data_IF_103662379194
#
_entry.id   IF_103662379194
#
_cell.length_a   1.000
_cell.length_b   1.000
_cell.length_c   1.000
_cell.angle_alpha   90.00
_cell.angle_beta   90.00
_cell.angle_gamma   90.00
#
_symmetry.space_group_name_H-M   'P 1'
#
loop_
_entity.id
_entity.type
_entity.pdbx_description
1 polymer ?
#
# COMPACT_ATOMS: atom_id res chain seq x y z
N UNK A 1 15.75 53.16 -44.42
CA UNK A 1 15.14 53.01 -43.48
C UNK A 1 14.77 51.44 -43.20
N UNK A 2 15.36 50.45 -42.91
CA UNK A 2 14.49 49.27 -42.59
C UNK A 2 14.33 48.82 -41.12
N UNK A 3 12.92 48.83 -41.35
CA UNK A 3 11.70 48.15 -39.48
C UNK A 3 12.52 46.70 -39.25
N UNK A 4 13.22 46.93 -38.66
CA UNK A 4 13.28 45.18 -37.77
C UNK A 4 12.06 45.00 -36.98
N UNK A 5 11.69 43.84 -37.50
CA UNK A 5 9.99 43.64 -36.72
C UNK A 5 10.97 42.62 -35.94
N UNK A 6 10.92 42.75 -34.32
CA UNK A 6 11.33 41.58 -33.31
C UNK A 6 9.60 40.89 -33.11
N UNK A 7 9.85 39.47 -33.67
CA UNK A 7 9.22 38.70 -33.63
C UNK A 7 9.24 37.92 -31.66
N UNK A 8 8.15 38.09 -31.39
CA UNK A 8 8.42 37.78 -29.66
C UNK A 8 7.67 36.19 -30.32
N UNK A 9 8.41 35.35 -29.68
CA UNK A 9 7.66 33.71 -29.75
C UNK A 9 7.56 33.47 -28.23
N UNK A 10 6.29 34.23 -27.93
CA UNK A 10 5.39 33.69 -26.21
C UNK A 10 5.65 32.14 -26.83
N UNK A 11 6.35 31.04 -26.04
CA UNK A 11 5.96 29.96 -26.00
C UNK A 11 5.15 29.67 -24.51
N UNK A 12 3.89 29.68 -24.85
CA UNK A 12 3.33 29.09 -23.63
C UNK A 12 3.18 27.90 -23.45
N UNK A 13 3.56 27.77 -22.61
CA UNK A 13 3.95 26.31 -21.70
C UNK A 13 2.00 26.16 -21.26
N UNK A 14 1.36 25.78 -22.49
CA UNK A 14 0.22 25.33 -22.51
C UNK A 14 0.26 24.30 -21.02
N UNK A 15 -0.81 24.74 -19.82
CA UNK A 15 -1.02 24.05 -18.90
C UNK A 15 -1.90 23.17 -20.23
N UNK A 16 -1.27 21.65 -19.45
CA UNK A 16 -2.52 20.71 -20.23
C UNK A 16 -4.12 21.06 -19.51
N UNK A 17 -4.67 21.38 -20.69
CA UNK A 17 -6.49 21.10 -19.75
C UNK A 17 -7.04 20.57 -19.45
N UNK A 18 -7.26 20.69 -18.61
CA UNK A 18 -8.02 19.69 -17.62
C UNK A 18 -9.06 18.87 -18.12
N UNK A 19 -8.69 17.22 -18.43
CA UNK A 19 -9.78 16.74 -19.28
C UNK A 19 -10.43 15.73 -17.77
N UNK A 20 -11.53 16.31 -18.36
CA UNK A 20 -12.55 15.64 -17.06
C UNK A 20 -13.09 14.00 -17.18
N UNK A 21 -12.22 13.62 -18.32
CA UNK A 21 -12.67 12.24 -19.00
C UNK A 21 -11.24 11.33 -18.27
N UNK A 22 -10.00 12.01 -18.13
CA UNK A 22 -9.14 11.13 -17.62
C UNK A 22 -9.28 11.13 -15.98
N UNK A 23 -9.43 9.57 -15.90
CA UNK A 23 -9.50 8.47 -14.30
C UNK A 23 -8.08 9.55 -13.73
N UNK A 24 -8.58 9.88 -12.45
CA UNK A 24 -7.35 10.52 -11.24
C UNK A 24 -7.40 9.38 -10.21
N UNK A 25 -6.19 8.93 -9.65
CA UNK A 25 -5.96 8.53 -8.43
C UNK A 25 -5.13 9.21 -7.83
N UNK A 26 -5.24 8.72 -6.06
CA UNK A 26 -4.67 9.56 -5.36
C UNK A 26 -3.65 8.54 -4.79
N UNK A 27 -2.61 8.22 -4.45
CA UNK A 27 -1.83 7.65 -3.98
C UNK A 27 -0.70 8.27 -2.51
N UNK A 28 -0.80 7.84 -1.44
CA UNK A 28 -0.45 8.39 -0.09
C UNK A 28 0.94 7.56 -0.47
N UNK A 29 1.85 8.80 0.21
CA UNK A 29 3.06 8.18 0.12
C UNK A 29 3.68 7.74 -1.09
N UNK A 30 3.61 8.76 -2.00
CA UNK A 30 4.16 8.57 -3.26
C UNK A 30 5.78 9.38 -3.58
N UNK A 31 5.99 9.59 -2.85
CA UNK A 31 7.77 10.28 -2.83
C UNK A 31 8.56 8.74 -2.98
N UNK A 32 8.52 7.83 -2.93
CA UNK A 32 9.50 6.77 -2.71
C UNK A 32 9.14 5.44 -2.48
N UNK A 33 10.27 4.46 -3.18
CA UNK A 33 9.39 2.84 -2.91
C UNK A 33 8.59 2.57 -3.95
N UNK A 34 7.55 1.95 -3.44
CA UNK A 34 6.31 0.98 -3.66
C UNK A 34 5.21 2.49 -4.43
N UNK A 35 4.99 3.49 -3.50
CA UNK A 35 3.80 4.17 -4.02
C UNK A 35 4.67 4.97 -5.12
N UNK A 36 5.93 5.18 -5.17
CA UNK A 36 6.90 5.81 -6.36
C UNK A 36 6.42 5.33 -7.53
N UNK A 37 6.70 4.19 -7.67
CA UNK A 37 6.42 3.12 -8.77
C UNK A 37 5.55 3.06 -9.54
N UNK A 38 3.94 2.59 -8.57
CA UNK A 38 2.76 2.97 -8.76
C UNK A 38 2.26 4.48 -8.93
N UNK A 39 2.85 5.67 -8.92
CA UNK A 39 2.69 6.67 -9.40
C UNK A 39 2.96 7.08 -10.50
N UNK A 40 4.39 6.54 -10.80
CA UNK A 40 4.87 6.55 -12.29
C UNK A 40 3.97 5.43 -13.07
N UNK A 41 3.81 4.63 -13.00
CA UNK A 41 3.32 3.45 -13.74
C UNK A 41 2.38 4.18 -13.99
N UNK A 42 1.54 4.37 -13.48
CA UNK A 42 -0.21 5.00 -13.45
C UNK A 42 -0.12 6.20 -14.51
N UNK A 43 0.55 7.45 -14.02
CA UNK A 43 0.31 8.05 -14.85
C UNK A 43 1.27 8.18 -16.14
N UNK A 44 2.14 7.31 -16.60
CA UNK A 44 2.52 6.61 -17.98
C UNK A 44 1.81 5.64 -18.63
N UNK A 45 -0.03 5.69 -18.22
CA UNK A 45 -0.74 4.69 -18.45
C UNK A 45 -1.81 5.89 -18.74
N UNK A 46 -1.83 6.86 -18.47
CA UNK A 46 -2.70 8.18 -18.87
C UNK A 46 -3.86 8.21 -17.90
N UNK A 47 -3.13 7.55 -16.43
CA UNK A 47 -4.08 8.03 -15.13
C UNK A 47 -3.54 9.74 -14.96
N UNK A 48 -4.17 10.61 -14.58
CA UNK A 48 -4.17 11.61 -13.49
C UNK A 48 -3.69 11.22 -12.14
N UNK A 49 -2.25 11.54 -11.41
CA UNK A 49 -2.23 11.20 -10.25
C UNK A 49 -1.80 12.34 -8.82
N UNK A 50 -2.78 12.05 -8.49
CA UNK A 50 -2.32 13.30 -6.95
C UNK A 50 -1.21 12.41 -6.04
N UNK A 51 0.00 12.88 -6.22
CA UNK A 51 0.94 11.80 -5.42
C UNK A 51 1.36 12.41 -4.34
N UNK A 52 0.87 11.94 -3.01
CA UNK A 52 0.78 12.75 -2.01
C UNK A 52 2.58 12.03 -1.27
N UNK A 53 2.86 13.98 -0.51
CA UNK A 53 4.19 13.62 -0.06
C UNK A 53 4.16 14.41 1.24
N UNK A 54 5.36 13.98 2.00
CA UNK A 54 4.95 15.47 3.39
C UNK A 54 6.23 16.54 2.92
N UNK A 55 7.12 16.11 1.98
CA UNK A 55 8.16 17.39 1.80
C UNK A 55 7.94 17.81 0.68
N UNK A 56 8.46 19.49 0.97
CA UNK A 56 8.07 20.58 -0.58
C UNK A 56 8.97 20.21 -1.73
N UNK A 57 9.92 19.39 -1.38
CA UNK A 57 11.28 19.20 -2.29
C UNK A 57 10.43 17.97 -3.17
N UNK A 58 9.92 17.08 -2.41
CA UNK A 58 8.93 15.68 -3.20
C UNK A 58 8.03 15.98 -3.80
N UNK A 59 6.95 17.27 -3.00
CA UNK A 59 6.03 17.66 -3.76
C UNK A 59 6.59 17.76 -5.68
N UNK A 60 7.75 19.16 -5.17
CA UNK A 60 8.34 19.55 -6.46
C UNK A 60 8.16 18.81 -7.57
N UNK A 61 9.30 17.62 -7.42
CA UNK A 61 9.74 16.35 -8.02
C UNK A 61 8.57 15.65 -8.47
N UNK A 62 7.62 15.55 -7.89
CA UNK A 62 6.19 14.61 -8.63
C UNK A 62 5.79 15.38 -9.44
N UNK A 63 5.70 16.72 -8.99
CA UNK A 63 4.93 17.38 -10.13
C UNK A 63 5.16 18.04 -11.31
N UNK A 64 6.55 17.91 -11.52
CA UNK A 64 7.28 17.70 -12.72
C UNK A 64 7.28 16.11 -13.73
N UNK A 65 6.58 15.64 -13.26
CA UNK A 65 6.42 14.36 -13.87
C UNK A 65 4.97 14.65 -14.47
N UNK A 66 5.09 14.32 -16.66
CA UNK A 66 3.46 14.42 -16.70
C UNK A 66 2.60 13.41 -16.23
N UNK A 67 1.14 13.99 -16.49
CA UNK A 67 -0.18 13.67 -15.90
C UNK A 67 0.32 12.92 -14.26
N UNK A 68 1.51 14.21 -13.57
CA UNK A 68 1.34 13.94 -12.16
C UNK A 68 0.99 15.06 -11.45
N UNK A 69 0.30 15.12 -10.35
CA UNK A 69 0.50 16.30 -8.97
C UNK A 69 0.94 16.58 -7.73
N UNK A 70 2.03 17.15 -7.52
CA UNK A 70 2.47 16.54 -5.99
C UNK A 70 1.23 17.05 -5.03
N UNK A 71 1.01 16.50 -4.02
CA UNK A 71 0.46 16.69 -2.92
C UNK A 71 0.99 16.80 -1.85
N UNK A 72 0.71 17.81 -0.92
CA UNK A 72 1.20 17.86 0.62
C UNK A 72 0.39 17.07 1.19
N UNK A 73 0.56 15.60 1.85
CA UNK A 73 -0.25 14.73 2.64
C UNK A 73 0.67 13.90 3.33
N UNK A 74 0.53 14.22 4.88
CA UNK A 74 0.45 13.44 5.70
C UNK A 74 -0.29 12.17 6.47
N UNK A 75 -0.80 11.67 6.33
CA UNK A 75 -2.48 10.44 6.70
C UNK A 75 -2.30 10.58 8.02
N UNK A 76 -1.17 11.51 9.32
CA UNK A 76 -1.43 11.49 10.48
C UNK A 76 -1.99 12.81 10.75
N UNK A 77 -1.96 13.39 10.03
CA UNK A 77 -2.49 15.26 9.91
C UNK A 77 -3.97 15.44 9.15
N UNK A 78 -4.96 15.44 10.30
CA UNK A 78 -6.29 15.54 9.67
C UNK A 78 -6.83 16.78 8.66
N UNK A 79 -5.88 18.16 9.13
CA UNK A 79 -5.48 19.09 7.71
C UNK A 79 -5.28 18.96 6.47
N UNK A 80 -3.71 17.79 6.10
CA UNK A 80 -3.86 18.04 5.37
C UNK A 80 -4.29 17.13 4.80
N UNK A 81 -5.16 16.02 5.28
CA UNK A 81 -6.56 15.81 4.26
C UNK A 81 -7.16 16.13 4.08
N UNK A 82 -7.90 16.73 4.77
CA UNK A 82 -8.90 17.90 4.34
C UNK A 82 -8.58 19.06 3.39
N UNK A 83 -7.39 19.59 3.36
CA UNK A 83 -6.29 20.17 1.97
C UNK A 83 -6.10 19.28 1.05
N UNK A 84 -6.21 17.61 0.84
CA UNK A 84 -6.30 17.08 -0.65
C UNK A 84 -7.28 16.51 -1.30
N UNK A 85 -8.54 16.46 -0.34
CA UNK A 85 -10.05 16.71 -0.41
C UNK A 85 -10.32 17.77 -1.12
N UNK A 86 -10.35 19.12 -0.44
CA UNK A 86 -10.43 20.22 -1.97
C UNK A 86 -10.00 20.32 -3.06
N UNK A 87 -8.21 19.83 -2.93
CA UNK A 87 -7.45 20.08 -3.95
C UNK A 87 -8.17 19.01 -5.28
N UNK A 88 -8.47 17.63 -4.71
CA UNK A 88 -8.78 16.38 -5.52
C UNK A 88 -10.47 17.51 -6.52
N UNK A 89 -11.22 17.83 -5.76
CA UNK A 89 -12.66 18.21 -5.83
C UNK A 89 -12.94 19.75 -7.00
N UNK A 90 -11.13 20.22 -6.74
CA UNK A 90 -11.10 21.85 -7.50
C UNK A 90 -10.56 21.21 -8.64
N UNK A 91 -9.82 20.23 -8.41
CA UNK A 91 -9.32 19.38 -9.87
C UNK A 91 -10.36 18.77 -11.19
N UNK A 92 -11.74 18.81 -10.35
CA UNK A 92 -12.92 18.92 -11.77
C UNK A 92 -12.77 17.39 -12.10
N UNK A 93 -11.88 16.47 -11.80
CA UNK A 93 -11.97 15.26 -12.28
C UNK A 93 -12.69 13.88 -11.77
N UNK A 94 -13.06 14.67 -10.04
CA UNK A 94 -13.20 13.18 -9.46
C UNK A 94 -12.32 12.74 -8.83
N UNK A 95 -12.55 11.19 -8.22
CA UNK A 95 -11.37 10.71 -7.93
C UNK A 95 -11.91 8.80 -8.21
N UNK A 96 -11.30 8.29 -9.21
CA UNK A 96 -11.52 7.10 -9.73
C UNK A 96 -10.62 5.70 -8.56
N UNK A 97 -9.76 6.29 -8.07
CA UNK A 97 -8.95 5.63 -7.17
C UNK A 97 -8.16 6.37 -5.54
N UNK A 98 -7.89 5.28 -5.00
CA UNK A 98 -7.19 5.60 -3.45
C UNK A 98 -6.58 4.83 -3.74
N UNK A 99 -4.96 4.83 -3.31
CA UNK A 99 -4.19 4.11 -2.72
C UNK A 99 -3.41 4.52 -1.72
N UNK A 100 -3.79 3.82 -0.91
CA UNK A 100 -3.67 3.41 0.64
C UNK A 100 -2.11 2.83 0.69
N UNK A 101 -1.08 3.97 -0.06
CA UNK A 101 0.70 3.37 0.36
C UNK A 101 1.65 3.64 1.77
N UNK A 102 1.01 4.84 2.05
CA UNK A 102 1.91 5.55 2.99
C UNK A 102 1.85 4.59 4.53
N UNK A 103 2.81 4.28 4.90
CA UNK A 103 3.58 3.10 5.88
C UNK A 103 5.09 2.98 5.93
N UNK A 104 4.73 2.58 7.47
CA UNK A 104 6.12 2.54 8.01
C UNK A 104 6.81 1.18 8.38
N UNK A 105 7.31 0.68 8.82
CA UNK A 105 7.99 -0.21 9.24
C UNK A 105 8.51 -0.57 10.69
N UNK A 106 8.30 -0.68 11.83
CA UNK A 106 8.78 -1.36 13.10
C UNK A 106 9.26 -3.02 13.38
N UNK A 107 10.46 -2.85 13.71
CA UNK A 107 11.48 -4.13 13.46
C UNK A 107 11.64 -3.66 15.04
N UNK A 108 11.75 -5.48 15.63
CA UNK A 108 12.54 -5.86 16.69
C UNK A 108 11.40 -6.95 17.22
N UNK A 109 11.75 -7.55 18.81
CA UNK A 109 11.07 -8.29 19.75
C UNK A 109 10.23 -7.45 20.35
N UNK A 110 8.91 -8.04 20.25
CA UNK A 110 7.64 -7.54 20.71
C UNK A 110 7.49 -6.86 22.47
N UNK A 111 8.29 -7.98 23.28
CA UNK A 111 8.93 -7.27 24.60
C UNK A 111 9.81 -6.31 24.45
N UNK A 112 10.36 -5.90 23.56
CA UNK A 112 11.38 -4.76 23.79
C UNK A 112 10.97 -3.25 22.98
N UNK A 113 9.52 -3.42 21.98
CA UNK A 113 9.14 -2.54 21.67
C UNK A 113 8.26 -1.27 22.68
N UNK A 114 8.71 -0.38 22.64
CA UNK A 114 7.75 0.21 23.16
C UNK A 114 6.92 0.92 22.53
N UNK A 115 5.97 1.20 23.66
CA UNK A 115 4.30 1.74 23.06
C UNK A 115 4.31 2.35 22.51
N UNK A 116 5.16 3.76 22.38
CA UNK A 116 5.13 4.70 21.50
C UNK A 116 5.70 4.55 20.30
N UNK A 117 6.23 3.27 19.75
CA UNK A 117 6.15 3.17 18.26
C UNK A 117 5.49 1.75 17.91
N UNK A 118 4.75 1.28 18.83
CA UNK A 118 3.56 0.64 18.21
C UNK A 118 2.45 1.84 17.85
N UNK A 119 2.59 2.76 18.66
CA UNK A 119 1.07 4.04 18.59
C UNK A 119 1.49 4.89 17.18
N UNK A 120 2.53 5.18 16.90
CA UNK A 120 3.35 5.63 15.78
C UNK A 120 3.48 4.97 14.52
N UNK A 121 3.54 3.39 14.75
CA UNK A 121 3.24 2.83 13.53
C UNK A 121 1.41 2.33 12.77
N UNK A 122 0.80 2.52 14.27
CA UNK A 122 -0.52 2.30 14.08
C UNK A 122 -1.25 3.50 13.40
N UNK A 123 -0.27 4.63 13.84
CA UNK A 123 -1.06 5.83 13.26
C UNK A 123 -0.81 6.10 11.75
N UNK A 124 0.16 5.73 11.41
CA UNK A 124 0.28 5.36 10.20
C UNK A 124 -0.97 4.72 9.54
N UNK A 125 0.09 3.39 9.76
CA UNK A 125 -0.34 2.12 9.19
C UNK A 125 -1.90 1.75 8.96
N UNK A 126 -2.41 2.43 10.13
CA UNK A 126 -3.97 2.08 10.35
C UNK A 126 -4.68 2.95 10.48
N UNK A 127 -4.61 4.25 11.05
CA UNK A 127 -5.49 5.33 11.23
C UNK A 127 -5.44 5.77 9.93
N UNK A 128 -4.44 5.90 9.29
CA UNK A 128 -3.75 6.80 7.90
C UNK A 128 -5.06 6.21 6.75
N UNK A 129 -4.88 5.15 6.48
CA UNK A 129 -6.15 4.16 5.70
C UNK A 129 -7.40 4.44 6.08
N UNK A 130 -7.87 4.42 7.16
CA UNK A 130 -9.10 4.73 7.93
C UNK A 130 -9.36 5.99 7.97
N UNK A 131 -8.65 7.03 8.04
CA UNK A 131 -8.93 8.31 7.62
C UNK A 131 -8.92 8.99 6.10
N UNK A 132 -8.38 8.70 5.01
CA UNK A 132 -8.24 8.46 3.79
C UNK A 132 -9.37 8.05 3.44
N UNK A 133 -9.74 6.71 3.54
CA UNK A 133 -11.03 6.28 3.36
C UNK A 133 -12.22 7.19 3.44
N UNK A 134 -12.75 7.69 4.66
CA UNK A 134 -13.45 8.31 5.25
C UNK A 134 -13.63 9.72 4.81
N UNK A 135 -12.68 10.05 4.52
CA UNK A 135 -12.43 11.75 3.97
C UNK A 135 -12.79 11.75 2.14
N UNK A 136 -12.61 10.86 1.52
CA UNK A 136 -12.14 10.38 0.04
C UNK A 136 -13.79 9.44 -0.25
N UNK A 137 -14.24 9.11 0.38
CA UNK A 137 -15.33 7.94 0.39
C UNK A 137 -16.69 8.40 -0.29
N UNK A 138 -16.71 10.33 -0.19
CA UNK A 138 -17.91 10.22 -1.20
C UNK A 138 -17.86 10.61 -2.40
N UNK A 139 -16.08 10.85 -3.66
CA UNK A 139 -15.57 11.34 -4.81
C UNK A 139 -15.51 9.96 -5.20
N UNK A 140 -15.08 8.69 -3.80
CA UNK A 140 -14.99 7.00 -4.67
C UNK A 140 -16.29 6.76 -5.02
N UNK A 141 -17.40 6.95 -4.00
CA UNK A 141 -18.62 6.55 -4.49
C UNK A 141 -19.45 7.24 -5.62
N UNK A 142 -19.00 8.37 -5.42
CA UNK A 142 -20.07 8.95 -7.00
C UNK A 142 -19.00 8.09 -8.68
N UNK A 143 -17.54 8.27 -8.14
CA UNK A 143 -16.99 7.20 -9.57
C UNK A 143 -17.05 6.40 -9.38
N UNK A 144 -18.29 5.35 -8.56
CA UNK A 144 -17.85 3.79 -8.57
C UNK A 144 -16.40 3.43 -8.50
N UNK A 145 -15.62 3.92 -7.94
CA UNK A 145 -14.59 3.81 -7.63
C UNK A 145 -13.61 2.68 -7.16
N UNK A 146 -12.04 2.50 -7.20
CA UNK A 146 -11.15 1.81 -6.65
C UNK A 146 -10.36 2.43 -4.91
N UNK A 147 -10.61 1.42 -4.26
CA UNK A 147 -9.37 1.36 -3.06
C UNK A 147 -8.70 0.35 -2.69
N UNK A 148 -7.13 0.77 -3.37
CA UNK A 148 -6.23 -0.43 -2.83
C UNK A 148 -5.50 -0.19 -1.45
N UNK A 149 -5.31 -0.52 -0.92
CA UNK A 149 -4.63 -0.72 0.30
C UNK A 149 -3.16 -1.76 0.14
N UNK A 150 -2.07 -0.79 0.18
CA UNK A 150 -0.77 -1.72 0.12
C UNK A 150 -0.43 -2.35 1.68
N UNK A 151 -1.16 -3.79 1.95
CA UNK A 151 -0.98 -4.75 2.76
C UNK A 151 0.78 -5.05 2.88
N UNK A 152 0.58 -5.88 2.81
CA UNK A 152 2.10 -7.24 3.04
C UNK A 152 1.73 -8.50 3.17
N UNK A 153 2.38 -9.22 2.71
CA UNK A 153 3.08 -11.05 3.37
C UNK A 153 2.39 -11.08 4.75
N UNK A 154 3.68 -9.70 5.44
CA UNK A 154 3.08 -9.77 6.97
C UNK A 154 1.81 -9.41 7.58
N UNK A 155 0.80 -9.21 6.76
CA UNK A 155 -0.65 -8.98 6.86
C UNK A 155 -1.74 -10.43 6.89
N UNK A 156 -0.43 -11.71 6.67
CA UNK A 156 -1.27 -12.87 6.86
C UNK A 156 -0.77 -13.99 7.52
N UNK A 157 1.29 -13.71 7.49
CA UNK A 157 1.76 -14.43 8.64
C UNK A 157 2.70 -13.33 9.20
N UNK A 158 3.14 -13.79 10.55
CA UNK A 158 4.22 -12.73 11.04
C UNK A 158 5.28 -13.82 11.51
N UNK A 159 5.85 -12.83 10.85
CA UNK A 159 7.54 -13.47 10.59
C UNK A 159 8.30 -13.07 11.72
N UNK A 160 9.46 -13.61 12.88
CA UNK A 160 9.93 -12.93 13.57
C UNK A 160 10.63 -11.81 13.65
N UNK A 161 10.36 -10.84 14.22
CA UNK A 161 11.29 -9.47 14.35
C UNK A 161 10.21 -8.44 13.84
N UNK A 162 8.93 -8.77 13.19
CA UNK A 162 7.85 -7.61 12.36
C UNK A 162 6.41 -7.68 13.16
N UNK A 163 6.62 -8.53 14.75
CA UNK A 163 5.55 -8.26 15.13
C UNK A 163 4.52 -7.68 15.14
N UNK A 164 4.89 -6.29 15.68
CA UNK A 164 4.01 -4.35 15.67
C UNK A 164 3.86 -4.53 14.02
N UNK A 165 4.63 -5.04 13.47
CA UNK A 165 4.36 -4.67 11.56
C UNK A 165 3.25 -4.95 11.38
N UNK A 166 3.12 -6.78 11.87
CA UNK A 166 2.19 -8.06 11.22
C UNK A 166 0.77 -7.64 11.86
N UNK A 167 0.69 -7.01 13.32
CA UNK A 167 -0.25 -6.87 13.98
C UNK A 167 -0.88 -5.59 12.95
N UNK A 168 0.04 -4.17 12.52
CA UNK A 168 -0.39 -3.39 12.14
C UNK A 168 -1.12 -3.96 10.37
N UNK A 169 -0.57 -4.58 9.98
CA UNK A 169 -1.05 -5.64 8.44
C UNK A 169 -2.11 -6.31 8.41
N UNK A 170 -2.30 -7.17 9.63
CA UNK A 170 -3.37 -8.28 9.51
C UNK A 170 -4.41 -6.86 9.99
N UNK A 171 -4.30 -5.94 10.48
CA UNK A 171 -5.79 -5.25 10.87
C UNK A 171 -6.06 -3.95 9.67
N UNK A 172 -5.14 -4.30 8.71
CA UNK A 172 -5.48 -3.44 7.10
C UNK A 172 -5.96 -4.73 6.79
N UNK A 173 -5.58 -6.20 6.43
CA UNK A 173 -6.42 -7.40 5.86
C UNK A 173 -8.11 -6.93 6.54
N UNK A 174 -8.47 -6.86 8.29
CA UNK A 174 -9.68 -6.75 8.63
C UNK A 174 -10.26 -5.49 8.33
N UNK A 175 -9.69 -4.43 8.12
CA UNK A 175 -10.09 -3.30 7.41
C UNK A 175 -10.65 -2.99 5.94
N UNK A 176 -9.84 -4.28 5.09
CA UNK A 176 -10.14 -4.54 3.85
C UNK A 176 -11.63 -4.89 3.22
N UNK A 177 -11.56 -6.61 4.22
CA UNK A 177 -12.34 -7.24 3.92
C UNK A 177 -13.62 -6.71 4.37
N UNK A 178 -13.80 -5.74 5.48
CA UNK A 178 -14.75 -5.36 5.85
C UNK A 178 -15.36 -4.18 5.19
N UNK A 179 -14.45 -3.45 4.30
CA UNK A 179 -14.56 -2.00 3.40
C UNK A 179 -15.03 -2.43 2.30
N UNK A 180 -14.47 -3.73 1.42
CA UNK A 180 -14.84 -4.47 0.51
C UNK A 180 -16.81 -4.54 0.10
N UNK A 181 -16.80 -4.80 1.44
CA UNK A 181 -18.52 -5.58 1.61
C UNK A 181 -18.94 -4.14 1.76
N UNK A 182 -18.61 -3.37 2.43
CA UNK A 182 -19.43 -2.24 2.51
C UNK A 182 -19.39 -1.28 1.28
N UNK A 183 -18.40 -0.89 1.25
CA UNK A 183 -18.20 -0.13 0.04
C UNK A 183 -18.33 -0.44 -1.51
N UNK A 184 -19.11 -2.36 -1.51
CA UNK A 184 -19.69 -2.52 -2.69
C UNK A 184 -20.43 -2.97 -3.21
N UNK A 185 -21.37 -2.55 -2.37
CA UNK A 185 -23.05 -2.11 -2.34
C UNK A 185 -23.32 -0.97 -2.52
N UNK A 186 -21.99 0.41 -2.49
CA UNK A 186 -22.74 1.07 -3.71
C UNK A 186 -21.43 1.51 -5.23
N UNK A 187 -21.04 0.23 -5.08
CA UNK A 187 -20.55 -0.03 -6.32
C UNK A 187 -18.97 0.57 -6.61
N UNK A 188 -18.10 0.78 -5.27
CA UNK A 188 -16.64 0.69 -5.16
C UNK A 188 -15.90 -0.76 -4.87
N UNK A 189 -15.44 -0.75 -5.45
CA UNK A 189 -14.34 -2.05 -5.51
C UNK A 189 -13.07 -1.53 -4.08
N UNK A 190 -12.62 -2.77 -3.44
CA UNK A 190 -11.65 -3.00 -2.54
C UNK A 190 -10.72 -3.99 -2.67
N UNK A 191 -9.47 -3.30 -2.70
CA UNK A 191 -8.63 -4.95 -2.95
C UNK A 191 -7.49 -4.66 -2.11
N UNK A 192 -6.32 -5.48 -1.84
CA UNK A 192 -5.39 -5.52 -0.83
C UNK A 192 -4.66 -5.99 -1.75
N UNK A 193 -3.31 -5.59 -2.10
CA UNK A 193 -2.00 -5.70 -2.48
C UNK A 193 -1.13 -6.01 -1.36
N UNK A 194 -0.77 -7.42 -1.51
CA UNK A 194 0.68 -8.09 -0.43
C UNK A 194 1.34 -8.48 -0.79
N UNK A 195 2.74 -6.96 -0.55
CA UNK A 195 3.97 -6.96 -1.41
C UNK A 195 4.89 -8.11 -0.48
N UNK A 196 5.70 -9.20 -0.89
CA UNK A 196 6.65 -9.20 -0.34
C UNK A 196 7.56 -8.09 -0.25
N UNK A 197 8.86 -8.38 0.01
CA UNK A 197 10.34 -7.35 0.64
C UNK A 197 10.58 -7.03 -0.34
N UNK A 198 10.26 -5.60 -0.86
CA UNK A 198 11.56 -5.08 -1.70
C UNK A 198 11.82 -3.59 -1.38
N UNK A 199 12.84 -3.53 -2.28
CA UNK A 199 13.70 -1.81 -1.76
C UNK A 199 12.67 -0.89 -1.72
N UNK A 200 12.56 -0.39 -0.49
CA UNK A 200 11.89 1.01 -0.04
C UNK A 200 12.48 1.52 1.35
N UNK A 201 12.47 3.41 1.21
CA UNK A 201 12.81 3.76 2.04
C UNK A 201 12.36 3.10 3.56
N UNK A 202 11.41 2.54 3.82
CA UNK A 202 10.57 2.23 4.95
C UNK A 202 11.44 1.09 5.31
N UNK A 203 11.88 -0.08 5.31
CA UNK A 203 12.82 -0.73 5.01
C UNK A 203 14.17 -0.14 5.62
N UNK A 204 14.87 1.01 5.36
CA UNK A 204 15.98 1.45 5.43
C UNK A 204 15.55 2.03 6.75
N UNK A 205 14.98 3.29 6.30
CA UNK A 205 14.22 4.48 8.00
C UNK A 205 13.84 3.47 8.85
N UNK A 206 13.65 2.22 9.00
CA UNK A 206 13.32 0.98 10.37
C UNK A 206 15.12 0.88 10.70
N UNK A 207 16.13 0.27 10.01
CA UNK A 207 16.68 -0.28 10.56
C UNK A 207 17.78 1.34 11.50
N UNK A 208 18.17 2.62 10.65
CA UNK A 208 18.28 3.63 11.12
C UNK A 208 17.90 3.66 12.58
N UNK A 209 16.23 4.03 12.78
CA UNK A 209 15.98 4.43 13.94
C UNK A 209 16.03 3.30 15.07
N UNK A 210 15.94 1.83 14.84
CA UNK A 210 15.84 0.97 15.78
C UNK A 210 17.67 0.59 16.23
N UNK A 211 18.97 0.46 15.00
CA UNK A 211 20.01 -0.16 15.28
C UNK A 211 21.05 0.61 14.99
N UNK A 212 20.88 2.24 15.14
CA UNK A 212 22.24 3.21 14.44
C UNK A 212 22.73 4.07 15.68
N UNK A 213 21.66 3.91 16.53
CA UNK A 213 22.12 4.92 17.84
C UNK A 213 21.84 4.16 18.96
N UNK A 214 23.30 3.32 19.98
CA UNK A 214 23.48 2.34 20.79
C UNK A 214 22.78 1.41 20.92
N UNK A 215 22.05 1.08 19.83
CA UNK A 215 21.75 -0.55 20.53
C UNK A 215 22.68 -1.16 20.90
N UNK A 216 21.89 -1.62 22.22
CA UNK A 216 22.79 -3.04 22.92
C UNK A 216 22.06 -3.89 23.00
N UNK A 217 22.13 -5.05 22.33
CA UNK A 217 21.67 -6.38 22.48
C UNK A 217 21.32 -6.95 23.53
N UNK A 218 22.68 -6.55 24.58
CA UNK A 218 22.91 -7.52 26.34
C UNK A 218 21.50 -6.37 27.02
N UNK A 219 20.96 -5.55 26.85
CA UNK A 219 19.62 -5.37 27.53
C UNK A 219 18.47 -5.53 26.78
N UNK A 220 18.34 -6.57 26.05
CA UNK A 220 17.11 -7.16 25.73
C UNK A 220 16.76 -8.27 26.69
N UNK A 221 15.91 -8.49 26.84
CA UNK A 221 15.39 -10.10 27.42
C UNK A 221 15.97 -11.62 26.57
N UNK A 222 16.07 -11.49 25.51
CA UNK A 222 16.49 -12.38 24.36
C UNK A 222 17.62 -11.50 23.89
N UNK A 223 18.81 -11.86 24.43
CA UNK A 223 19.72 -10.73 24.09
C UNK A 223 20.48 -11.66 22.26
N UNK A 224 20.71 -12.77 22.24
CA UNK A 224 21.18 -13.29 21.38
C UNK A 224 20.13 -13.39 20.17
N UNK A 225 19.34 -13.13 20.31
CA UNK A 225 17.93 -13.04 19.20
C UNK A 225 17.68 -11.67 18.69
N UNK A 226 17.88 -10.96 20.01
CA UNK A 226 18.41 -9.35 20.01
C UNK A 226 19.37 -8.89 18.30
N UNK A 227 20.01 -9.41 18.56
CA UNK A 227 21.89 -9.61 18.39
C UNK A 227 21.44 -9.72 16.58
N UNK A 228 21.29 -11.74 15.94
CA UNK A 228 20.50 -11.78 15.20
C UNK A 228 19.43 -10.88 14.21
N UNK A 229 18.54 -10.31 15.04
CA UNK A 229 17.59 -9.46 14.10
C UNK A 229 18.47 -7.93 13.93
N UNK A 230 19.26 -7.23 14.56
CA UNK A 230 20.71 -6.13 14.10
C UNK A 230 21.22 -6.72 13.30
N UNK A 231 21.15 -7.90 12.98
CA UNK A 231 22.55 -8.47 11.59
C UNK A 231 21.06 -8.36 10.68
N UNK A 232 20.28 -8.90 10.28
CA UNK A 232 19.27 -8.90 9.37
C UNK A 232 19.01 -7.20 8.81
N UNK A 233 19.47 -6.09 9.57
CA UNK A 233 19.39 -5.07 8.81
C UNK A 233 20.31 -4.80 7.54
N UNK A 234 20.79 -5.38 7.57
CA UNK A 234 22.26 -5.30 6.32
C UNK A 234 22.12 -5.85 5.41
N UNK A 235 20.96 -6.91 5.15
CA UNK A 235 20.35 -7.94 4.14
C UNK A 235 19.23 -6.69 3.71
N UNK A 236 18.62 -5.89 4.56
CA UNK A 236 17.38 -5.64 3.54
C UNK A 236 17.81 -4.32 2.58
N UNK A 237 19.21 -3.86 1.93
CA UNK A 237 19.83 -3.38 0.77
C UNK A 237 19.43 -4.03 -0.64
N UNK A 238 19.35 -5.57 -0.45
CA UNK A 238 19.43 -6.22 -1.53
C UNK A 238 18.25 -6.43 -2.09
N UNK A 239 16.74 -6.11 -1.73
CA UNK A 239 15.80 -6.25 -2.09
C UNK A 239 15.89 -6.04 -3.50
N UNK A 240 14.67 -6.28 -4.47
CA UNK A 240 14.77 -5.74 -5.86
C UNK A 240 13.54 -4.37 -6.01
N UNK A 241 13.37 -3.68 -6.78
CA UNK A 241 12.58 -2.93 -7.26
C UNK A 241 11.16 -2.67 -7.15
N UNK A 242 10.41 -2.86 -6.86
CA UNK A 242 8.76 -2.66 -6.42
C UNK A 242 8.07 -2.97 -8.05
N UNK A 243 8.71 -2.65 -8.70
CA UNK A 243 7.81 -2.79 -10.17
C UNK A 243 6.67 -3.70 -10.52
N UNK A 244 7.13 -5.05 -9.69
CA UNK A 244 5.91 -5.95 -9.94
C UNK A 244 4.69 -5.34 -9.57
N UNK A 245 4.52 -4.65 -7.87
CA UNK A 245 3.72 -3.99 -7.20
C UNK A 245 2.94 -2.99 -8.16
N UNK A 246 3.61 -2.55 -8.63
CA UNK A 246 3.41 -1.10 -9.60
C UNK A 246 2.13 -1.74 -11.06
N UNK A 247 2.93 -2.96 -11.41
CA UNK A 247 1.97 -3.82 -12.50
C UNK A 247 0.30 -4.48 -11.63
N UNK A 248 0.38 -4.97 -10.78
CA UNK A 248 -0.22 -5.38 -9.91
C UNK A 248 -1.86 -3.94 -9.80
N UNK A 249 -0.67 -3.16 -9.32
CA UNK A 249 -2.29 -1.59 -8.83
C UNK A 249 -2.03 -1.29 -10.42
N UNK A 250 -1.92 -1.33 -11.42
CA UNK A 250 -2.33 -1.37 -12.28
C UNK A 250 -3.62 -1.97 -13.14
N UNK A 251 -3.31 -3.29 -12.81
CA UNK A 251 -4.27 -4.57 -13.02
C UNK A 251 -5.69 -4.43 -12.14
N UNK A 252 -5.20 -4.00 -11.08
CA UNK A 252 -6.52 -4.12 -9.92
C UNK A 252 -7.16 -2.42 -10.63
N UNK A 253 -6.52 -1.09 -11.24
CA UNK A 253 -7.97 -0.52 -11.56
C UNK A 253 -8.02 -0.33 -12.97
N UNK A 254 -7.47 -1.64 -13.91
CA UNK A 254 -7.93 -1.62 -14.97
C UNK A 254 -9.31 -2.81 -14.96
N UNK A 255 -9.75 -3.74 -14.20
CA UNK A 255 -10.07 -4.71 -13.99
C UNK A 255 -11.86 -4.29 -13.66
N UNK A 256 -12.48 -5.61 -14.29
CA UNK A 256 -14.09 -5.39 -14.08
C UNK A 256 -14.32 -5.38 -12.72
N UNK A 257 -13.99 -6.50 -12.61
CA UNK A 257 -14.15 -7.59 -11.14
C UNK A 257 -12.98 -7.41 -10.82
N UNK A 258 -11.89 -7.13 -10.07
CA UNK A 258 -11.06 -6.80 -9.06
C UNK A 258 -11.17 -7.90 -8.16
N UNK A 259 -10.04 -8.90 -7.92
CA UNK A 259 -10.45 -9.60 -6.61
C UNK A 259 -9.74 -8.84 -5.39
N UNK A 260 -10.26 -9.50 -4.19
CA UNK A 260 -9.82 -8.70 -2.75
C UNK A 260 -8.57 -8.79 -2.64
N UNK A 261 -8.10 -9.74 -2.89
CA UNK A 261 -6.60 -10.03 -2.62
C UNK A 261 -5.25 -10.36 -3.69
N UNK A 262 -4.33 -9.90 -3.90
CA UNK A 262 -3.17 -9.78 -4.79
C UNK A 262 -1.76 -10.01 -3.70
N UNK A 263 -1.39 -11.38 -3.70
CA UNK A 263 0.06 -11.13 -3.23
C UNK A 263 1.10 -10.96 -4.81
N UNK A 264 2.07 -9.84 -4.26
CA UNK A 264 3.15 -9.25 -5.17
C UNK A 264 4.12 -9.92 -4.81
N UNK A 265 5.04 -11.19 -4.55
CA UNK A 265 6.11 -11.22 -4.12
C UNK A 265 7.10 -10.80 -4.76
N UNK A 266 8.43 -10.89 -3.99
CA UNK A 266 9.66 -10.39 -5.13
C UNK A 266 10.32 -11.38 -4.91
N UNK A 267 10.07 -12.72 -4.98
CA UNK A 267 10.41 -13.99 -5.27
C UNK A 267 9.54 -14.98 -5.80
N UNK A 268 9.37 -15.76 -6.35
CA UNK A 268 8.20 -16.65 -6.88
C UNK A 268 7.98 -17.38 -5.66
N UNK A 269 9.25 -18.44 -4.82
CA UNK A 269 9.13 -19.27 -3.47
C UNK A 269 8.49 -18.98 -2.19
N UNK A 270 8.24 -17.24 -2.70
CA UNK A 270 7.38 -16.65 -1.53
C UNK A 270 6.39 -16.83 -1.71
N UNK A 271 5.38 -17.02 -2.65
CA UNK A 271 3.99 -17.31 -3.36
C UNK A 271 3.71 -18.71 -2.50
N UNK A 272 4.95 -19.69 -2.75
CA UNK A 272 4.77 -21.11 -1.59
C UNK A 272 4.88 -21.40 -0.32
N UNK A 273 5.61 -20.61 -0.12
CA UNK A 273 5.76 -19.93 1.55
C UNK A 273 4.68 -19.65 2.46
N UNK A 274 4.08 -19.17 1.74
CA UNK A 274 3.13 -18.20 2.02
C UNK A 274 1.67 -19.05 1.73
N UNK A 275 1.48 -19.78 1.00
CA UNK A 275 0.83 -21.01 1.14
C UNK A 275 0.79 -21.86 2.11
N UNK A 276 2.04 -22.25 2.08
CA UNK A 276 1.93 -23.50 3.23
C UNK A 276 1.98 -23.09 4.63
N UNK A 277 2.51 -21.92 5.39
CA UNK A 277 1.38 -20.86 6.10
C UNK A 277 0.18 -21.15 6.21
N UNK A 278 -0.87 -20.66 5.22
CA UNK A 278 -2.11 -20.60 5.71
C UNK A 278 -2.76 -21.89 5.74
N UNK A 279 -2.30 -23.26 4.81
CA UNK A 279 -2.26 -24.69 5.14
C UNK A 279 -2.23 -24.95 6.25
N UNK A 280 -0.82 -24.66 7.21
CA UNK A 280 -0.25 -25.06 8.40
C UNK A 280 -1.48 -24.39 9.20
N UNK A 281 -2.02 -23.47 9.47
CA UNK A 281 -2.76 -22.85 10.37
C UNK A 281 -3.94 -23.70 9.71
N UNK A 282 -4.72 -23.23 9.22
CA UNK A 282 -5.98 -24.39 8.84
C UNK A 282 -5.85 -25.60 9.04
N UNK A 283 -4.62 -26.28 9.29
CA UNK A 283 -4.55 -27.70 9.87
C UNK A 283 -4.28 -27.99 11.40
N UNK A 284 -3.73 -26.71 11.71
CA UNK A 284 -4.09 -26.30 13.30
C UNK A 284 -5.75 -26.15 13.86
N UNK A 285 -6.02 -25.16 12.95
CA UNK A 285 -7.69 -24.79 13.41
C UNK A 285 -8.57 -26.12 13.10
N UNK A 286 -8.10 -26.87 12.36
CA UNK A 286 -9.03 -28.06 11.96
C UNK A 286 -8.85 -29.55 13.23
N UNK A 287 -7.41 -29.39 14.01
CA UNK A 287 -7.09 -30.42 14.97
C UNK A 287 -7.78 -30.58 15.91
N UNK A 288 -8.68 -29.52 16.33
CA UNK A 288 -9.00 -29.83 17.27
C UNK A 288 -9.82 -30.54 17.95
N UNK A 289 -10.32 -31.14 19.58
CA UNK A 289 -11.08 -31.88 19.90
C UNK A 289 -12.58 -31.41 19.99
N UNK A 290 -12.99 -30.56 19.76
CA UNK A 290 -14.37 -29.75 19.67
C UNK A 290 -14.54 -29.90 18.15
N UNK A 291 -13.79 -29.34 17.46
CA UNK A 291 -14.65 -29.35 15.73
C UNK A 291 -13.34 -29.72 15.17
N UNK A 292 -13.11 -31.33 14.00
CA UNK A 292 -12.12 -31.68 13.76
C UNK A 292 -12.31 -32.20 12.28
N UNK A 293 -11.79 -31.68 11.37
CA UNK A 293 -12.47 -31.87 9.89
C UNK A 293 -10.81 -32.71 9.51
N UNK A 294 -11.33 -33.57 9.06
CA UNK A 294 -10.53 -34.84 8.22
C UNK A 294 -10.06 -34.66 7.07
N UNK A 295 -9.01 -35.01 6.44
CA UNK A 295 -8.57 -34.75 5.42
C UNK A 295 -9.37 -34.51 3.75
N UNK A 296 -10.06 -35.50 4.17
CA UNK A 296 -11.17 -35.43 2.80
C UNK A 296 -12.12 -34.58 3.11
N UNK A 297 -12.43 -34.09 4.03
CA UNK A 297 -13.51 -32.88 4.18
C UNK A 297 -12.83 -31.31 4.28
N UNK A 298 -11.51 -31.51 4.57
CA UNK A 298 -10.86 -30.17 4.01
C UNK A 298 -10.42 -30.26 2.42
N UNK A 299 -10.22 -31.16 2.03
CA UNK A 299 -10.16 -31.53 0.46
C UNK A 299 -11.27 -30.76 -0.46
N UNK A 300 -12.64 -30.96 0.57
CA UNK A 300 -14.03 -30.83 -0.07
C UNK A 300 -14.28 -29.74 -0.31
N UNK A 301 -13.79 -29.02 1.13
CA UNK A 301 -13.51 -27.65 1.09
C UNK A 301 -12.73 -26.97 0.21
N UNK A 302 -11.67 -27.19 0.01
CA UNK A 302 -10.57 -26.33 -1.06
C UNK A 302 -11.01 -26.49 -2.68
N UNK A 303 -11.95 -27.84 -2.62
CA UNK A 303 -12.50 -27.68 -4.26
C UNK A 303 -13.37 -26.68 -4.31
N UNK A 304 -14.45 -26.72 -3.31
CA UNK A 304 -15.24 -25.97 -3.30
C UNK A 304 -14.76 -24.04 -3.73
N UNK A 305 -14.02 -23.80 -2.82
CA UNK A 305 -13.22 -22.98 -2.51
C UNK A 305 -12.50 -22.28 -4.08
N UNK A 306 -11.91 -23.33 -4.55
CA UNK A 306 -11.28 -23.45 -5.79
C UNK A 306 -12.42 -23.29 -7.03
N UNK A 307 -13.22 -23.87 -6.92
CA UNK A 307 -14.70 -23.47 -8.16
C UNK A 307 -15.13 -22.12 -8.19
N UNK A 308 -15.48 -21.59 -6.66
CA UNK A 308 -15.73 -20.46 -6.53
C UNK A 308 -15.08 -19.06 -7.23
N UNK A 309 -13.48 -19.64 -7.00
CA UNK A 309 -12.21 -18.48 -7.37
C UNK A 309 -12.01 -18.48 -8.84
N UNK A 310 -12.77 -19.92 -9.67
CA UNK A 310 -12.44 -19.73 -10.76
C UNK A 310 -14.00 -18.95 -11.91
N UNK A 311 -15.20 -19.22 -11.02
CA UNK A 311 -16.32 -18.55 -11.63
C UNK A 311 -15.77 -16.79 -11.43
N UNK A 312 -15.43 -16.54 -10.39
CA UNK A 312 -14.82 -15.05 -10.29
C UNK A 312 -14.20 -14.33 -11.21
N UNK A 313 -13.45 -15.06 -12.58
CA UNK A 313 -12.70 -15.20 -13.73
C UNK A 313 -13.16 -14.44 -14.56
N UNK A 314 -14.43 -15.04 -14.80
CA UNK A 314 -15.41 -14.97 -16.03
C UNK A 314 -16.76 -14.27 -16.24
N UNK A 315 -16.77 -13.65 -14.69
CA UNK A 315 -17.45 -12.13 -14.57
C UNK A 315 -16.91 -11.07 -14.67
#
# INVERSE_FOLDING_TARGET
VAALLALFTNTDTAIAADDPAQKAVLITGANSGIGRKIAERLASEGYFVYAGARKDADIKALSAIPNMQGVRLDVTIQADIDAAVQLVEAGGRGLYGLVNNAGVVVMGLLTDTEESELDFLFDVNVYGPYRMVRAFAPLLIESKGRVINISSMAGIMSPPAYGVYSMSKHAIEAFTDTLAFELGTVGVRVSAIEPGPFNSNAAASTCERRYKQDFDPTQSLIPDLAAELAALCTEMAQYPEPDPVADVALRVLQADAPKLRYLAPSDPRQAGFMARNILRDLAYLSSGDSYHYGRDELMAMLDVALADSAHAKDD
#
